data_IF_355602260409
#
_entry.id   IF_355602260409
#
_cell.length_a   1.000
_cell.length_b   1.000
_cell.length_c   1.000
_cell.angle_alpha   90.00
_cell.angle_beta   90.00
_cell.angle_gamma   90.00
#
_symmetry.space_group_name_H-M   'P 1'
#
loop_
_entity.id
_entity.type
_entity.pdbx_description
1 polymer ?
#
# COMPACT_ATOMS: atom_id res chain seq x y z
N UNK A 1 -27.76 8.84 21.84
CA UNK A 1 -26.88 9.95 22.02
C UNK A 1 -25.23 9.48 22.50
N UNK A 2 -25.14 7.96 22.59
CA UNK A 2 -23.92 7.36 22.56
C UNK A 2 -22.88 7.16 21.16
N UNK A 3 -23.06 6.77 19.84
CA UNK A 3 -22.64 6.64 18.92
C UNK A 3 -21.78 8.10 18.45
N UNK A 4 -21.62 9.43 18.79
CA UNK A 4 -21.27 10.52 18.63
C UNK A 4 -19.25 10.01 19.73
N UNK A 5 -19.64 9.58 20.29
CA UNK A 5 -19.22 9.44 21.93
C UNK A 5 -17.95 7.92 21.51
N UNK A 6 -18.28 6.62 20.68
CA UNK A 6 -18.11 5.76 19.70
C UNK A 6 -16.59 6.27 18.43
N UNK A 7 -17.49 7.16 18.11
CA UNK A 7 -16.41 7.95 16.91
C UNK A 7 -15.00 8.54 17.25
N UNK A 8 -14.88 8.99 18.60
CA UNK A 8 -13.75 9.26 18.92
C UNK A 8 -13.15 8.42 19.82
N UNK A 9 -12.92 7.32 20.31
CA UNK A 9 -12.73 6.67 21.50
C UNK A 9 -11.94 5.97 20.20
N UNK A 10 -10.77 5.53 21.08
CA UNK A 10 -9.50 4.65 20.48
C UNK A 10 -10.02 3.09 20.22
N UNK A 11 -9.41 2.84 19.33
CA UNK A 11 -9.75 0.78 19.12
C UNK A 11 -9.20 0.09 19.75
N UNK A 12 -8.90 0.50 21.24
CA UNK A 12 -8.88 -0.22 22.51
C UNK A 12 -9.65 0.18 23.40
N UNK A 13 -10.52 0.95 23.18
CA UNK A 13 -11.21 1.60 23.96
C UNK A 13 -12.44 0.92 23.53
N UNK A 14 -12.76 1.20 22.08
CA UNK A 14 -14.16 -0.09 21.71
C UNK A 14 -13.72 -1.55 21.71
N UNK A 15 -13.04 -1.78 21.27
CA UNK A 15 -12.70 -3.02 21.58
C UNK A 15 -12.79 -3.53 23.64
N UNK A 16 -12.24 -2.88 23.83
CA UNK A 16 -12.87 -2.68 25.76
C UNK A 16 -14.01 -3.12 26.08
N UNK A 17 -15.21 -1.75 25.51
CA UNK A 17 -16.39 -1.25 25.69
C UNK A 17 -17.24 -2.74 24.99
N UNK A 18 -16.87 -3.27 24.04
CA UNK A 18 -17.42 -4.45 22.97
C UNK A 18 -17.51 -5.79 24.29
N UNK A 19 -16.66 -5.65 24.77
CA UNK A 19 -16.23 -6.92 25.86
C UNK A 19 -17.24 -6.60 27.14
N UNK A 20 -16.96 -5.25 27.38
CA UNK A 20 -18.10 -5.26 28.32
C UNK A 20 -20.19 -4.91 27.93
N UNK A 21 -19.92 -5.41 27.14
CA UNK A 21 -21.07 -5.79 26.50
C UNK A 21 -21.74 -4.16 25.74
N UNK A 22 -21.01 -3.58 25.35
CA UNK A 22 -21.45 -2.45 24.81
C UNK A 22 -22.07 -2.85 23.56
N UNK A 23 -23.12 -2.49 22.44
CA UNK A 23 -24.10 -3.48 21.48
C UNK A 23 -22.87 -2.27 20.11
N UNK A 24 -22.75 -1.46 20.03
CA UNK A 24 -22.06 -0.74 18.94
C UNK A 24 -20.68 -0.64 19.00
N UNK A 25 -19.89 -0.80 19.64
CA UNK A 25 -18.66 -0.40 19.90
C UNK A 25 -17.73 -1.55 19.06
N UNK A 26 -18.07 -2.79 19.06
CA UNK A 26 -17.47 -3.71 17.89
C UNK A 26 -18.19 -3.54 16.51
N UNK A 27 -19.40 -2.20 16.19
CA UNK A 27 -19.76 -2.05 14.38
C UNK A 27 -18.77 -1.18 14.31
N UNK A 28 -18.56 0.07 15.46
CA UNK A 28 -17.32 1.13 15.20
C UNK A 28 -16.24 0.47 14.91
N UNK A 29 -15.75 -0.50 15.31
CA UNK A 29 -14.21 -0.95 14.93
C UNK A 29 -14.37 -1.46 13.88
N UNK A 30 -15.21 -1.85 13.54
CA UNK A 30 -15.51 -3.25 12.06
C UNK A 30 -15.83 -1.70 11.13
N UNK A 31 -16.29 -0.86 11.05
CA UNK A 31 -16.55 0.62 10.08
C UNK A 31 -15.13 0.87 10.19
N UNK A 32 -14.12 1.30 11.05
CA UNK A 32 -12.99 1.79 10.70
C UNK A 32 -11.85 1.16 10.14
N UNK A 33 -12.08 -0.46 10.21
CA UNK A 33 -11.08 -1.47 9.38
C UNK A 33 -11.33 -2.23 8.62
N UNK A 34 -12.76 -2.14 7.98
CA UNK A 34 -13.29 -2.84 6.91
C UNK A 34 -12.65 -2.63 5.78
N UNK A 35 -12.39 -1.76 5.33
CA UNK A 35 -11.93 -1.72 4.16
C UNK A 35 -10.46 -1.87 3.90
N UNK A 36 -9.98 -1.47 4.97
CA UNK A 36 -8.40 -2.43 5.37
C UNK A 36 -8.06 -3.80 5.46
N UNK A 37 -9.43 -4.73 5.94
CA UNK A 37 -9.26 -6.13 6.04
C UNK A 37 -9.71 -6.52 5.23
N UNK A 38 -10.85 -6.06 3.93
CA UNK A 38 -10.41 -6.39 2.93
C UNK A 38 -9.69 -6.52 1.69
N UNK A 39 -8.82 -4.87 1.75
CA UNK A 39 -7.78 -5.23 0.72
C UNK A 39 -6.73 -6.09 1.11
N UNK A 40 -6.80 -6.48 2.85
CA UNK A 40 -5.50 -7.45 2.64
C UNK A 40 -6.43 -8.91 2.44
N UNK A 41 -7.30 -9.24 2.70
CA UNK A 41 -7.94 -10.06 2.13
C UNK A 41 -7.37 -10.52 0.54
N UNK A 42 -8.30 -9.43 0.06
CA UNK A 42 -8.41 -9.74 -1.42
C UNK A 42 -6.76 -10.00 -2.24
N UNK A 43 -6.13 -9.31 -1.72
CA UNK A 43 -4.46 -9.55 -1.71
C UNK A 43 -4.13 -10.65 -1.52
N UNK A 44 -4.36 -11.47 -0.38
CA UNK A 44 -3.93 -12.62 -0.46
C UNK A 44 -4.49 -13.79 -0.79
N UNK A 45 -5.89 -13.56 -1.01
CA UNK A 45 -6.29 -14.65 -1.62
C UNK A 45 -6.37 -14.72 -3.43
N UNK A 46 -6.76 -13.45 -3.55
CA UNK A 46 -6.65 -13.13 -5.40
C UNK A 46 -7.98 -13.50 -5.95
N UNK A 47 -8.80 -13.86 -5.18
CA UNK A 47 -10.51 -13.88 -5.54
C UNK A 47 -11.22 -13.15 -4.21
N UNK A 48 -12.43 -12.66 -5.14
CA UNK A 48 -13.43 -11.77 -4.30
C UNK A 48 -14.52 -12.26 -3.42
N UNK A 49 -14.83 -13.49 -4.04
CA UNK A 49 -16.01 -14.37 -3.09
C UNK A 49 -14.95 -14.73 -1.88
N UNK A 50 -14.12 -16.02 -2.02
CA UNK A 50 -13.22 -15.88 -1.16
C UNK A 50 -12.76 -15.12 -0.05
N UNK A 51 -12.50 -13.65 -0.70
CA UNK A 51 -11.87 -12.45 0.36
C UNK A 51 -13.36 -12.18 1.43
N UNK A 52 -14.48 -12.10 0.58
CA UNK A 52 -15.52 -11.80 1.30
C UNK A 52 -16.10 -12.81 2.39
N UNK A 53 -15.59 -14.16 2.06
CA UNK A 53 -16.11 -14.99 3.04
C UNK A 53 -15.07 -15.08 4.38
N UNK A 54 -13.52 -14.87 3.89
CA UNK A 54 -12.65 -14.78 4.82
C UNK A 54 -12.85 -13.89 5.98
N UNK A 55 -13.50 -12.38 5.06
CA UNK A 55 -13.48 -10.98 6.16
C UNK A 55 -14.35 -11.60 6.62
N UNK A 56 -16.03 -11.92 6.27
CA UNK A 56 -16.66 -12.76 7.34
C UNK A 56 -16.19 -13.35 8.14
N UNK A 57 -15.85 -14.76 7.93
CA UNK A 57 -14.72 -15.64 8.94
C UNK A 57 -14.29 -15.12 10.40
N UNK A 58 -13.23 -13.73 9.71
CA UNK A 58 -12.52 -12.77 10.52
C UNK A 58 -13.31 -12.06 11.24
N UNK A 59 -14.60 -11.29 10.88
CA UNK A 59 -15.13 -10.38 11.82
C UNK A 59 -15.92 -11.35 12.72
N UNK A 60 -16.49 -12.60 12.78
CA UNK A 60 -16.77 -13.49 13.75
C UNK A 60 -15.79 -13.68 14.52
N UNK A 61 -15.15 -14.56 13.98
CA UNK A 61 -14.25 -14.96 15.01
C UNK A 61 -13.28 -13.27 15.63
N UNK A 62 -13.28 -12.47 15.49
CA UNK A 62 -12.74 -11.29 16.32
C UNK A 62 -13.36 -11.01 17.16
N UNK A 63 -14.91 -11.10 16.79
CA UNK A 63 -16.50 -10.75 18.00
C UNK A 63 -16.03 -11.78 18.47
N UNK A 64 -15.92 -12.87 18.78
CA UNK A 64 -15.87 -14.02 19.85
C UNK A 64 -14.93 -13.65 20.67
N UNK A 65 -13.81 -13.54 19.43
CA UNK A 65 -12.18 -13.49 20.47
C UNK A 65 -11.58 -12.54 20.90
N UNK A 66 -12.92 -11.20 21.33
CA UNK A 66 -12.29 -10.05 21.49
C UNK A 66 -12.04 -9.71 22.98
N UNK A 67 -12.37 -10.83 23.80
CA UNK A 67 -11.99 -10.98 25.13
C UNK A 67 -10.19 -11.19 25.62
N UNK A 68 -9.78 -12.57 24.00
CA UNK A 68 -8.31 -12.36 24.26
C UNK A 68 -7.58 -11.63 23.71
N UNK A 69 -7.87 -10.51 23.92
CA UNK A 69 -6.93 -9.33 23.14
C UNK A 69 -6.17 -8.78 24.42
N UNK A 70 -4.73 -9.10 24.74
CA UNK A 70 -4.11 -8.22 25.79
C UNK A 70 -3.15 -7.44 25.87
N UNK A 71 -3.56 -6.09 24.80
CA UNK A 71 -3.32 -4.88 24.78
C UNK A 71 -1.75 -5.07 24.32
N UNK A 72 -1.58 -5.75 24.01
CA UNK A 72 0.55 -6.10 23.91
C UNK A 72 0.85 -6.19 22.22
N UNK A 73 -0.36 -5.59 21.31
CA UNK A 73 -0.30 -5.15 19.97
C UNK A 73 -1.18 -4.04 20.00
N UNK A 74 -0.93 -3.31 18.70
CA UNK A 74 -1.97 -2.55 17.82
C UNK A 74 -3.19 -3.50 18.05
N UNK A 75 -4.97 -3.04 17.87
CA UNK A 75 -5.99 -3.15 17.95
C UNK A 75 -5.83 -4.06 15.94
N UNK A 76 -5.21 -3.36 15.46
CA UNK A 76 -5.11 -3.45 13.72
C UNK A 76 -4.46 -4.38 13.26
N UNK A 77 -2.80 -4.73 14.22
CA UNK A 77 -2.26 -6.08 13.82
C UNK A 77 -3.15 -6.95 14.35
N UNK A 78 -4.06 -7.16 15.81
CA UNK A 78 -4.48 -8.52 16.15
C UNK A 78 -5.60 -9.01 15.26
N UNK A 79 -6.55 -7.65 14.61
CA UNK A 79 -7.57 -8.09 13.47
C UNK A 79 -6.85 -8.28 12.05
N UNK A 80 -5.84 -8.02 11.52
CA UNK A 80 -4.91 -8.36 10.42
C UNK A 80 -4.60 -9.85 10.90
N UNK A 81 -4.25 -10.08 12.06
CA UNK A 81 -3.78 -11.69 12.87
C UNK A 81 -4.90 -12.35 12.24
N UNK A 82 -6.11 -12.57 12.11
CA UNK A 82 -7.25 -12.89 12.21
C UNK A 82 -8.06 -12.98 10.93
N UNK A 83 -7.55 -11.79 10.24
CA UNK A 83 -8.15 -11.87 9.20
C UNK A 83 -6.95 -12.64 7.70
N UNK A 84 -5.52 -12.87 8.16
CA UNK A 84 -4.83 -13.07 6.72
C UNK A 84 -4.56 -15.25 7.87
N UNK A 85 -5.19 -15.40 8.99
CA UNK A 85 -5.23 -16.54 9.74
C UNK A 85 -6.64 -17.25 8.46
N UNK A 86 -7.47 -16.31 8.60
CA UNK A 86 -8.75 -16.73 7.88
C UNK A 86 -8.09 -17.09 6.32
N UNK A 87 -7.51 -16.16 5.65
CA UNK A 87 -7.14 -16.66 4.44
C UNK A 87 -6.46 -17.47 4.64
N UNK A 88 -5.39 -17.86 4.89
CA UNK A 88 -4.63 -18.99 5.16
C UNK A 88 -5.52 -20.31 5.26
N UNK A 89 -6.43 -20.16 5.94
CA UNK A 89 -7.07 -21.57 6.65
C UNK A 89 -7.85 -21.52 4.90
N UNK A 90 -8.69 -21.04 4.46
CA UNK A 90 -9.35 -21.04 3.41
C UNK A 90 -8.52 -21.10 1.74
N UNK A 91 -7.63 -20.82 1.90
CA UNK A 91 -6.59 -21.64 0.88
C UNK A 91 -6.10 -22.96 0.98
N UNK A 92 -6.27 -23.19 1.64
CA UNK A 92 -5.59 -24.68 2.26
C UNK A 92 -6.94 -25.56 2.08
N UNK A 93 -8.04 -25.24 2.78
CA UNK A 93 -9.55 -25.84 2.23
C UNK A 93 -9.52 -25.80 0.79
N UNK A 94 -8.85 -24.91 -0.11
CA UNK A 94 -9.56 -24.80 -1.41
C UNK A 94 -8.43 -25.92 -2.04
N UNK A 95 -7.41 -25.70 -1.80
CA UNK A 95 -6.26 -26.86 -2.24
C UNK A 95 -6.66 -27.75 -2.30
N UNK A 96 -7.23 -28.73 -1.16
CA UNK A 96 -8.11 -29.71 -0.62
C UNK A 96 -9.22 -30.27 -1.41
N UNK A 97 -9.28 -29.30 -1.83
CA UNK A 97 -10.90 -29.54 -2.87
C UNK A 97 -10.68 -29.63 -4.27
N UNK A 98 -9.87 -28.87 -4.64
CA UNK A 98 -8.71 -29.07 -5.78
C UNK A 98 -8.17 -29.96 -6.49
N UNK A 99 -7.64 -31.39 -5.36
CA UNK A 99 -7.28 -32.49 -6.19
C UNK A 99 -8.98 -33.09 -7.37
N UNK A 100 -9.36 -32.78 -7.62
CA UNK A 100 -10.29 -32.64 -8.87
C UNK A 100 -10.25 -31.88 -10.03
N UNK A 101 -9.76 -31.81 -11.27
CA UNK A 101 -9.36 -31.05 -12.18
C UNK A 101 -10.46 -29.71 -12.83
N UNK A 102 -9.90 -28.51 -12.08
CA UNK A 102 -10.68 -27.01 -12.72
C UNK A 102 -9.72 -26.49 -12.66
N UNK A 103 -9.07 -26.29 -13.82
CA UNK A 103 -7.89 -24.84 -14.12
C UNK A 103 -8.72 -23.80 -14.56
N UNK A 104 -9.08 -23.20 -13.64
CA UNK A 104 -9.99 -21.72 -13.64
C UNK A 104 -8.77 -20.53 -13.29
N UNK A 105 -7.99 -19.96 -13.79
CA UNK A 105 -7.72 -18.42 -13.52
C UNK A 105 -7.45 -17.11 -14.29
N UNK A 106 -9.05 -17.36 -14.96
CA UNK A 106 -9.43 -16.04 -15.32
C UNK A 106 -10.23 -15.24 -15.13
N UNK A 107 -10.24 -15.62 -13.39
CA UNK A 107 -11.63 -14.31 -12.65
C UNK A 107 -10.67 -13.12 -12.69
N UNK A 108 -9.74 -12.59 -12.73
CA UNK A 108 -9.28 -11.31 -12.33
C UNK A 108 -9.48 -9.71 -13.24
N UNK A 109 -9.70 -10.31 -14.49
CA UNK A 109 -10.28 -9.29 -14.97
C UNK A 109 -11.34 -8.11 -14.89
N UNK A 110 -12.56 -8.36 -13.74
CA UNK A 110 -13.20 -8.25 -13.49
C UNK A 110 -13.78 -7.64 -12.14
N UNK A 111 -12.30 -7.50 -11.35
CA UNK A 111 -12.85 -7.32 -9.81
C UNK A 111 -11.96 -6.57 -9.14
N UNK A 112 -11.64 -5.51 -9.99
CA UNK A 112 -10.70 -4.22 -10.17
C UNK A 112 -11.67 -3.10 -10.03
N UNK A 113 -12.85 -2.47 -9.26
CA UNK A 113 -13.47 -1.76 -9.02
C UNK A 113 -13.26 -1.05 -7.55
N UNK A 114 -11.98 0.23 -7.72
CA UNK A 114 -12.12 0.66 -6.74
C UNK A 114 -13.33 1.31 -5.81
N UNK A 115 -13.07 1.36 -4.57
CA UNK A 115 -13.26 1.67 -3.52
C UNK A 115 -11.97 3.00 -2.63
N UNK A 116 -10.81 2.78 -3.34
CA UNK A 116 -9.94 3.83 -2.88
C UNK A 116 -9.98 4.87 -4.01
N UNK A 117 -10.64 6.11 -3.43
CA UNK A 117 -10.65 6.97 -4.36
C UNK A 117 -10.79 7.21 -6.42
N UNK A 118 -11.74 7.88 -6.96
CA UNK A 118 -12.19 8.00 -7.88
C UNK A 118 -11.31 8.99 -8.71
N UNK A 119 -10.14 9.40 -8.43
CA UNK A 119 -8.94 10.19 -8.93
C UNK A 119 -7.91 9.76 -8.91
N UNK A 120 -7.44 8.59 -9.34
CA UNK A 120 -6.13 7.88 -9.62
C UNK A 120 -6.21 7.85 -10.96
N UNK A 121 -5.14 9.05 -11.95
CA UNK A 121 -5.26 8.56 -13.10
C UNK A 121 -4.65 6.80 -13.57
N UNK A 122 -5.38 6.53 -14.86
CA UNK A 122 -5.88 5.47 -15.53
C UNK A 122 -4.84 4.66 -15.48
N UNK A 123 -3.59 4.92 -16.14
CA UNK A 123 -1.89 4.39 -15.65
C UNK A 123 -1.67 3.58 -14.42
N UNK A 124 -2.41 4.80 -13.04
CA UNK A 124 -1.83 4.09 -11.59
C UNK A 124 -2.91 2.42 -11.61
N UNK A 125 -4.09 2.94 -12.22
CA UNK A 125 -4.60 1.72 -12.17
C UNK A 125 -4.38 0.41 -12.94
N UNK A 126 -3.84 0.55 -13.88
CA UNK A 126 -3.70 -0.77 -14.76
C UNK A 126 -1.88 -1.25 -14.11
N UNK A 127 -1.00 -0.50 -13.50
CA UNK A 127 -0.21 -1.01 -12.76
C UNK A 127 -0.47 -1.85 -11.18
N UNK A 128 -1.38 -1.18 -10.95
CA UNK A 128 -2.15 -1.88 -9.78
C UNK A 128 -2.80 -3.24 -10.21
N UNK A 129 -3.59 -3.34 -10.88
CA UNK A 129 -4.14 -4.25 -11.62
C UNK A 129 -2.83 -5.55 -11.71
N UNK A 130 -1.60 -5.09 -12.08
CA UNK A 130 -0.89 -6.11 -12.95
C UNK A 130 0.28 -6.49 -11.51
N UNK A 131 0.27 -5.68 -10.01
CA UNK A 131 0.86 -6.25 -9.35
C UNK A 131 -0.17 -7.17 -8.63
N UNK A 132 -1.25 -7.05 -8.27
CA UNK A 132 -2.34 -7.84 -7.86
C UNK A 132 -2.17 -9.17 -8.68
N UNK A 133 -2.14 -9.11 -10.02
CA UNK A 133 -2.10 -10.35 -10.94
C UNK A 133 -1.02 -11.21 -10.53
N UNK A 134 0.13 -10.54 -10.49
CA UNK A 134 1.56 -10.95 -10.13
C UNK A 134 1.55 -12.04 -8.81
N UNK A 135 1.28 -11.45 -7.42
CA UNK A 135 0.88 -11.81 -6.28
C UNK A 135 -0.10 -12.73 -6.41
N UNK A 136 -0.98 -12.85 -7.21
CA UNK A 136 -1.77 -13.80 -7.35
C UNK A 136 -1.43 -15.38 -7.74
N UNK A 137 -0.21 -15.12 -8.67
CA UNK A 137 0.58 -16.23 -8.76
C UNK A 137 1.55 -16.92 -8.14
N UNK A 138 2.08 -16.26 -6.65
CA UNK A 138 2.68 -16.39 -6.26
C UNK A 138 1.87 -18.21 -5.09
N UNK A 139 2.65 -18.92 -4.08
CA UNK A 139 1.79 -19.69 -3.08
C UNK A 139 1.58 -18.48 -1.86
N UNK A 140 0.48 -19.15 -1.96
CA UNK A 140 -0.31 -17.90 -0.63
C UNK A 140 0.66 -17.58 0.87
N UNK A 141 1.33 -18.77 0.96
CA UNK A 141 2.16 -18.36 2.09
C UNK A 141 3.92 -17.60 2.05
N UNK A 142 3.65 -16.96 0.49
CA UNK A 142 5.16 -16.24 0.37
C UNK A 142 3.98 -14.91 -0.10
N UNK A 143 3.20 -15.42 -0.68
CA UNK A 143 1.94 -14.19 -1.26
C UNK A 143 1.80 -13.17 0.09
N UNK A 144 1.58 -13.62 1.38
CA UNK A 144 0.83 -13.67 2.94
C UNK A 144 2.27 -12.62 3.35
N UNK A 145 3.43 -13.11 3.24
CA UNK A 145 4.96 -12.45 4.33
C UNK A 145 4.55 -11.31 3.52
N UNK A 146 4.66 -11.02 2.21
CA UNK A 146 4.96 -9.85 0.95
C UNK A 146 3.76 -9.00 1.58
N UNK A 147 2.64 -9.27 1.97
CA UNK A 147 2.09 -8.36 2.10
C UNK A 147 1.93 -7.60 3.62
N UNK A 148 1.92 -8.69 4.53
CA UNK A 148 2.90 -8.12 5.84
C UNK A 148 3.72 -7.51 5.54
N UNK A 149 4.76 -7.83 5.32
CA UNK A 149 6.44 -6.79 5.51
C UNK A 149 6.11 -5.64 4.26
N UNK A 150 6.55 -6.11 2.91
CA UNK A 150 6.36 -5.47 2.23
C UNK A 150 5.05 -4.44 1.74
N UNK A 151 4.06 -4.00 2.18
CA UNK A 151 3.04 -3.78 1.73
C UNK A 151 2.67 -2.92 3.03
N UNK A 152 2.34 -3.77 4.38
CA UNK A 152 1.67 -3.50 5.50
C UNK A 152 2.77 -2.71 6.33
N UNK A 153 3.60 -2.82 6.38
CA UNK A 153 5.22 -2.37 7.05
C UNK A 153 5.70 -2.87 8.11
N UNK A 154 5.08 -4.39 8.15
CA UNK A 154 4.99 -4.73 9.47
C UNK A 154 6.85 -5.61 9.92
N UNK A 155 7.00 -5.16 10.86
CA UNK A 155 8.75 -5.51 11.36
C UNK A 155 8.45 -7.14 11.24
N UNK A 156 9.32 -8.09 10.58
CA UNK A 156 10.04 -9.03 10.24
C UNK A 156 9.28 -10.02 11.65
N UNK A 157 9.59 -9.85 12.64
CA UNK A 157 9.30 -10.22 14.01
C UNK A 157 7.48 -9.85 14.09
N UNK A 158 6.75 -9.14 13.92
CA UNK A 158 5.29 -8.72 14.03
C UNK A 158 4.74 -9.72 13.18
N UNK A 159 4.99 -9.97 11.50
CA UNK A 159 4.84 -10.66 10.55
C UNK A 159 4.71 -12.08 11.16
N UNK A 160 6.15 -12.46 11.75
CA UNK A 160 6.43 -13.73 11.87
C UNK A 160 5.19 -13.98 12.98
N UNK A 161 5.15 -13.53 14.14
CA UNK A 161 3.99 -13.37 15.35
C UNK A 161 1.85 -13.63 14.71
N UNK A 162 2.31 -13.00 13.43
CA UNK A 162 1.16 -12.55 12.79
C UNK A 162 0.49 -14.24 11.96
N UNK A 163 1.57 -15.00 11.39
CA UNK A 163 1.73 -15.83 10.22
C UNK A 163 1.68 -16.97 11.39
N UNK A 164 2.06 -17.19 12.95
CA UNK A 164 2.75 -18.30 13.66
C UNK A 164 3.88 -19.44 13.08
N UNK A 165 4.78 -18.23 12.46
CA UNK A 165 5.71 -19.27 12.11
C UNK A 165 6.79 -18.23 12.51
N UNK A 166 8.72 -19.13 12.64
CA UNK A 166 10.04 -18.58 12.78
C UNK A 166 10.15 -17.60 12.09
N UNK A 167 10.93 -16.32 12.62
CA UNK A 167 11.37 -15.34 11.81
C UNK A 167 11.90 -15.43 10.24
N UNK A 168 13.23 -16.40 10.70
CA UNK A 168 13.48 -16.89 9.59
C UNK A 168 13.02 -17.62 8.06
N UNK A 169 11.51 -18.21 8.56
CA UNK A 169 10.57 -18.32 7.78
C UNK A 169 9.85 -17.10 7.19
N UNK A 170 9.84 -15.99 7.23
CA UNK A 170 9.37 -14.84 6.96
C UNK A 170 10.32 -14.24 5.87
N UNK A 171 11.58 -14.01 6.34
CA UNK A 171 12.65 -13.55 5.70
C UNK A 171 13.03 -14.50 4.10
N UNK A 172 13.17 -16.00 4.53
CA UNK A 172 13.01 -16.87 3.27
C UNK A 172 11.61 -16.76 2.32
N UNK A 173 9.90 -16.89 2.88
CA UNK A 173 9.12 -16.82 2.28
C UNK A 173 9.38 -15.27 1.27
N UNK A 174 9.66 -14.15 2.28
CA UNK A 174 9.53 -12.97 0.94
C UNK A 174 10.80 -12.82 -0.01
N UNK A 175 12.26 -13.07 0.32
CA UNK A 175 13.05 -13.44 -0.78
C UNK A 175 12.41 -14.44 -2.09
N UNK A 176 11.84 -15.71 -1.83
CA UNK A 176 11.27 -15.87 -2.71
C UNK A 176 10.28 -15.58 -3.13
N UNK A 177 9.41 -14.76 -2.54
CA UNK A 177 8.28 -13.94 -3.35
C UNK A 177 8.65 -13.13 -3.89
N UNK A 178 9.49 -12.09 -3.67
CA UNK A 178 10.45 -10.88 -4.36
C UNK A 178 10.95 -11.39 -5.55
N UNK A 179 11.92 -13.07 -5.29
CA UNK A 179 12.07 -13.50 -6.61
C UNK A 179 11.91 -13.73 -7.84
N UNK A 180 10.27 -14.26 -7.70
CA UNK A 180 9.20 -15.36 -8.23
C UNK A 180 8.88 -13.90 -9.18
N UNK A 181 8.06 -12.45 -8.02
CA UNK A 181 7.29 -11.11 -9.25
C UNK A 181 8.58 -10.78 -9.69
N UNK A 182 9.75 -10.52 -9.50
CA UNK A 182 10.85 -9.86 -10.20
C UNK A 182 10.46 -10.09 -11.79
N UNK A 183 10.62 -11.41 -12.53
CA UNK A 183 10.53 -11.42 -13.60
C UNK A 183 8.66 -10.74 -14.29
N UNK A 184 8.29 -11.19 -13.05
CA UNK A 184 6.84 -10.32 -13.56
C UNK A 184 6.50 -9.31 -14.21
N UNK A 185 7.73 -8.82 -13.13
CA UNK A 185 7.59 -7.02 -13.08
C UNK A 185 8.32 -6.16 -13.69
N UNK A 186 9.33 -6.89 -14.80
CA UNK A 186 10.54 -6.21 -14.85
C UNK A 186 10.00 -5.31 -15.92
N UNK A 187 9.33 -5.04 -16.72
CA UNK A 187 8.43 -3.82 -17.88
C UNK A 187 7.59 -2.60 -16.81
N UNK A 188 7.57 -2.89 -15.58
CA UNK A 188 6.85 -2.04 -15.25
C UNK A 188 8.17 -1.10 -14.57
N UNK A 189 9.46 -1.38 -13.95
CA UNK A 189 10.73 -0.60 -13.81
C UNK A 189 10.90 0.14 -14.49
N UNK A 190 10.85 0.05 -16.09
CA UNK A 190 11.27 0.56 -17.69
C UNK A 190 10.10 2.00 -17.38
N UNK A 191 8.59 1.43 -17.25
CA UNK A 191 7.78 2.64 -17.19
C UNK A 191 7.33 4.01 -16.10
N UNK A 192 8.08 3.31 -14.81
CA UNK A 192 8.10 4.32 -13.28
C UNK A 192 10.17 4.83 -14.18
N UNK A 193 10.16 4.57 -14.85
CA UNK A 193 12.01 5.22 -15.46
C UNK A 193 11.28 6.48 -16.74
N UNK A 194 10.16 6.09 -17.12
CA UNK A 194 9.81 7.18 -18.06
C UNK A 194 8.97 8.34 -17.88
N UNK A 195 8.01 7.59 -16.47
CA UNK A 195 7.49 8.68 -16.01
C UNK A 195 8.01 9.88 -15.37
N UNK A 196 9.00 9.43 -14.99
CA UNK A 196 10.01 10.09 -13.83
C UNK A 196 10.78 11.56 -15.10
N UNK A 197 11.37 10.76 -16.64
CA UNK A 197 11.53 11.70 -17.51
C UNK A 197 10.69 12.34 -18.06
N UNK A 198 9.08 12.01 -18.42
CA UNK A 198 8.45 12.89 -19.05
C UNK A 198 8.38 14.08 -18.08
N UNK A 199 8.32 14.34 -17.07
CA UNK A 199 8.14 15.53 -15.87
C UNK A 199 9.15 16.77 -16.44
N UNK A 200 10.75 16.51 -17.44
CA UNK A 200 11.24 17.47 -16.97
C UNK A 200 11.21 18.34 -18.74
N UNK A 201 10.51 18.13 -19.56
CA UNK A 201 10.83 18.13 -21.00
C UNK A 201 10.08 19.39 -21.19
N UNK A 202 8.98 19.82 -20.78
CA UNK A 202 8.07 20.60 -21.22
C UNK A 202 7.64 22.42 -21.04
N UNK A 203 8.81 22.97 -20.27
CA UNK A 203 9.04 24.05 -20.51
C UNK A 203 10.57 24.87 -21.06
N UNK A 204 10.18 24.74 -22.61
CA UNK A 204 11.07 25.76 -23.68
C UNK A 204 10.36 26.64 -24.65
N UNK A 205 9.21 27.20 -24.30
CA UNK A 205 8.64 28.35 -24.97
C UNK A 205 10.06 29.10 -25.75
N UNK A 206 10.20 28.55 -27.03
CA UNK A 206 10.46 30.28 -28.17
C UNK A 206 10.22 31.04 -28.11
N UNK A 207 10.58 32.54 -27.93
CA UNK A 207 10.65 33.26 -28.38
C UNK A 207 10.11 34.30 -27.96
N UNK A 208 11.14 35.71 -27.26
CA UNK A 208 10.83 36.99 -28.12
C UNK A 208 11.70 37.99 -28.12
N UNK A 209 12.35 38.01 -29.28
CA UNK A 209 13.49 38.77 -30.00
C UNK A 209 12.81 40.29 -29.46
N UNK A 210 14.12 40.90 -28.77
CA UNK A 210 13.52 42.30 -28.58
C UNK A 210 14.24 43.37 -29.76
N UNK A 211 13.99 44.26 -30.62
CA UNK A 211 14.32 45.00 -31.33
C UNK A 211 15.51 46.05 -30.91
N UNK A 212 16.52 46.93 -31.20
CA UNK A 212 17.40 47.58 -30.83
C UNK A 212 16.88 49.05 -30.90
N UNK A 213 16.89 50.19 -30.18
CA UNK A 213 16.44 51.50 -30.72
C UNK A 213 17.46 52.33 -30.85
N UNK A 214 17.39 52.92 -32.04
CA UNK A 214 19.06 53.92 -32.45
C UNK A 214 18.49 55.37 -32.06
N UNK A 215 19.29 55.94 -31.22
CA UNK A 215 19.73 57.44 -31.49
C UNK A 215 18.88 58.56 -30.80
N UNK A 216 19.59 59.71 -31.17
CA UNK A 216 21.20 60.49 -31.00
C UNK A 216 21.65 61.07 -30.06
N UNK A 217 23.02 61.63 -30.31
CA UNK A 217 24.04 62.50 -29.64
C UNK A 217 23.25 63.70 -28.84
N UNK A 218 24.14 64.22 -27.95
CA UNK A 218 25.77 64.95 -28.04
C UNK A 218 26.51 65.59 -26.54
N UNK A 219 27.69 65.20 -26.97
CA UNK A 219 28.79 66.02 -25.78
C UNK A 219 28.87 65.96 -24.21
N UNK A 220 29.62 65.95 -23.54
CA UNK A 220 31.48 65.85 -23.71
C UNK A 220 31.51 66.11 -22.74
N UNK A 221 33.28 66.27 -22.77
CA UNK A 221 34.27 66.61 -21.42
C UNK A 221 34.35 65.72 -20.59
N UNK A 222 35.56 64.93 -20.37
CA UNK A 222 36.42 64.99 -18.63
C UNK A 222 37.38 63.88 -18.06
N UNK A 223 38.49 63.07 -19.07
CA UNK A 223 39.42 62.40 -18.00
C UNK A 223 39.92 63.55 -17.39
N UNK A 224 41.03 63.46 -16.52
CA UNK A 224 41.38 61.79 -15.82
C UNK A 224 41.95 61.49 -14.82
N UNK A 225 42.03 59.75 -14.77
CA UNK A 225 43.63 59.41 -13.71
C UNK A 225 43.08 59.12 -11.70
N UNK A 226 43.05 58.11 -11.86
CA UNK A 226 43.86 57.66 -10.56
C UNK A 226 43.68 56.23 -10.38
N UNK A 227 44.80 55.39 -10.58
CA UNK A 227 45.50 54.67 -9.21
C UNK A 227 45.02 53.52 -8.70
N UNK A 228 46.18 52.33 -8.64
CA UNK A 228 46.31 51.18 -8.28
C UNK A 228 46.17 50.53 -7.03
N UNK A 229 45.86 49.17 -6.56
CA UNK A 229 46.23 48.79 -5.34
C UNK A 229 45.46 47.67 -5.43
N UNK A 230 45.76 46.70 -4.99
CA UNK A 230 46.92 45.74 -4.57
C UNK A 230 46.46 44.68 -2.90
N UNK A 231 47.35 43.28 -3.22
CA UNK A 231 46.90 42.79 -1.68
C UNK A 231 45.83 41.74 -2.18
N UNK A 232 45.70 40.63 -1.94
CA UNK A 232 46.71 39.64 -1.81
C UNK A 232 46.75 39.19 -0.08
N UNK A 233 46.42 38.19 0.56
CA UNK A 233 46.91 37.38 1.29
C UNK A 233 45.72 35.95 1.48
N UNK A 234 45.81 34.89 1.23
CA UNK A 234 46.41 33.68 2.35
C UNK A 234 45.00 33.19 2.88
#
# INVERSE_FOLDING_TARGET
MDDAALGDSSDHELLSAHVAGHPHAFGELVRRHRDRLWAVALRTLGDREEAADAVQDALVSAFRAAHTFRGQSAVTTWLHRITVNACLDRARKAASRKTSPVDDNERLEQLLEPHESAEAPAERGDLHRELLAALAKLPVDQRAALILVDMQGYPVAEAAAVLGVPTGTVKSRCARGRARLQPMLTHLRADIGDISGRGKGRNRTPGASVPPASGPMDSGSGDPAGVKGGGGRT
#
